data_IF_114837857300
#
_entry.id   IF_114837857300
#
_cell.length_a   1.000
_cell.length_b   1.000
_cell.length_c   1.000
_cell.angle_alpha   90.00
_cell.angle_beta   90.00
_cell.angle_gamma   90.00
#
_symmetry.space_group_name_H-M   'P 1'
#
loop_
_entity.id
_entity.type
_entity.pdbx_description
1 polymer ?
#
# COMPACT_ATOMS: atom_id res chain seq x y z
N UNK A 1 -5.26 94.63 0.64
CA UNK A 1 -4.77 93.53 -0.59
C UNK A 1 -4.45 92.57 0.41
N UNK A 2 -5.65 91.73 0.44
CA UNK A 2 -5.61 90.50 1.11
C UNK A 2 -5.12 89.07 0.42
N UNK A 3 -4.01 88.53 1.03
CA UNK A 3 -3.17 87.50 0.46
C UNK A 3 -3.80 86.18 -0.40
N UNK A 4 -4.59 86.39 -1.87
CA UNK A 4 -5.19 85.27 -2.26
C UNK A 4 -3.86 83.97 -2.66
N UNK A 5 -2.86 84.76 -2.20
CA UNK A 5 -1.95 83.52 -2.30
C UNK A 5 -1.76 82.67 -1.49
N UNK A 6 -2.57 83.15 -0.08
CA UNK A 6 -2.62 82.11 1.22
C UNK A 6 -3.81 81.35 0.96
N UNK A 7 -4.17 81.32 -0.02
CA UNK A 7 -6.09 80.72 -0.54
C UNK A 7 -5.30 79.09 -1.18
N UNK A 8 -4.58 79.98 -2.26
CA UNK A 8 -4.23 79.17 -3.21
C UNK A 8 -3.12 77.64 -2.49
N UNK A 9 -2.43 78.38 -1.75
CA UNK A 9 -1.50 77.43 -0.88
C UNK A 9 -2.31 76.48 0.20
N UNK A 10 -2.87 76.76 0.75
CA UNK A 10 -4.10 75.96 1.64
C UNK A 10 -4.74 74.95 0.42
N UNK A 11 -5.41 75.38 -0.30
CA UNK A 11 -6.27 74.45 -1.77
C UNK A 11 -5.48 73.20 -1.95
N UNK A 12 -4.04 74.00 -2.57
CA UNK A 12 -2.84 73.15 -2.36
C UNK A 12 -2.31 72.07 -2.00
N UNK A 13 -2.41 72.54 -0.19
CA UNK A 13 -2.22 71.43 0.72
C UNK A 13 -3.12 70.28 0.79
N UNK A 14 -4.54 71.06 0.84
CA UNK A 14 -5.42 70.27 1.33
C UNK A 14 -5.68 68.88 -0.26
N UNK A 15 -5.72 69.37 -1.11
CA UNK A 15 -5.70 68.44 -2.70
C UNK A 15 -4.16 67.50 -2.30
N UNK A 16 -2.93 68.12 -2.00
CA UNK A 16 -1.79 67.11 -2.02
C UNK A 16 -2.17 66.06 -0.85
N UNK A 17 -2.54 66.56 0.60
CA UNK A 17 -2.75 65.40 1.51
C UNK A 17 -4.11 64.72 1.30
N UNK A 18 -5.15 64.84 0.49
CA UNK A 18 -6.12 63.69 -0.31
C UNK A 18 -5.37 63.16 -0.96
N UNK A 19 -4.85 63.52 -1.69
CA UNK A 19 -4.44 62.63 -2.58
C UNK A 19 -3.54 61.82 -2.36
N UNK A 20 -2.09 61.73 -1.29
CA UNK A 20 -1.36 60.80 -0.50
C UNK A 20 -2.26 59.42 -0.04
N UNK A 21 -3.93 60.08 0.97
CA UNK A 21 -4.51 59.65 1.44
C UNK A 21 -5.10 58.12 0.46
N UNK A 22 -5.41 58.75 -0.54
CA UNK A 22 -6.26 57.99 -1.30
C UNK A 22 -4.84 56.86 -2.00
N UNK A 23 -3.26 57.43 -2.06
CA UNK A 23 -2.97 56.61 -2.64
C UNK A 23 -2.35 55.52 -1.36
N UNK A 24 -2.12 55.88 -0.25
CA UNK A 24 -2.49 54.89 0.97
C UNK A 24 -3.22 54.22 1.57
N UNK A 25 -4.49 54.75 1.01
CA UNK A 25 -5.63 53.61 0.91
C UNK A 25 -5.80 52.39 0.14
N UNK A 26 -5.20 52.82 -1.58
CA UNK A 26 -5.06 51.88 -2.35
C UNK A 26 -3.85 50.77 -1.94
N UNK A 27 -2.81 51.48 -1.48
CA UNK A 27 -1.64 50.36 -1.40
C UNK A 27 -2.01 49.48 -0.13
N UNK A 28 -2.57 50.00 0.58
CA UNK A 28 -3.37 49.29 2.17
C UNK A 28 -4.07 48.23 1.51
N UNK A 29 -5.79 48.75 1.24
CA UNK A 29 -6.36 47.79 0.38
C UNK A 29 -5.63 46.63 -0.66
N UNK A 30 -4.58 47.03 -1.31
CA UNK A 30 -3.96 45.72 -2.17
C UNK A 30 -3.03 44.74 -1.17
N UNK A 31 -2.99 45.24 0.15
CA UNK A 31 -1.55 44.25 0.88
C UNK A 31 -3.04 43.57 1.52
N UNK A 32 -3.98 44.04 1.81
CA UNK A 32 -5.42 43.15 2.89
C UNK A 32 -6.47 42.78 1.98
N UNK A 33 -6.12 43.00 0.83
CA UNK A 33 -7.14 41.92 0.15
C UNK A 33 -6.58 40.83 -0.44
N UNK A 34 -5.44 40.13 0.10
CA UNK A 34 -4.64 38.79 -0.61
C UNK A 34 -5.78 38.16 0.37
N UNK A 35 -6.32 37.15 -0.28
CA UNK A 35 -7.04 36.18 0.31
C UNK A 35 -5.90 35.36 1.33
N UNK A 36 -6.66 34.93 2.42
CA UNK A 36 -6.08 34.21 3.60
C UNK A 36 -5.31 32.53 2.90
N UNK A 37 -4.19 33.06 3.29
CA UNK A 37 -2.98 31.46 2.59
C UNK A 37 -3.65 30.60 3.03
N UNK A 38 -4.48 29.63 1.72
CA UNK A 38 -5.07 28.43 2.07
C UNK A 38 -3.98 26.96 1.98
N UNK A 39 -3.93 26.32 2.83
CA UNK A 39 -3.29 25.59 3.12
C UNK A 39 -3.70 24.30 1.75
N UNK A 40 -2.46 24.05 0.65
CA UNK A 40 -3.21 22.97 -0.21
C UNK A 40 -3.01 21.23 0.46
N UNK A 41 -3.58 20.59 0.07
CA UNK A 41 -4.52 19.64 0.65
C UNK A 41 -2.84 18.62 0.40
N UNK A 42 -1.81 17.64 0.95
CA UNK A 42 -1.17 16.90 0.46
C UNK A 42 -2.46 15.72 0.27
N UNK A 43 -2.13 14.78 -0.97
CA UNK A 43 -2.72 13.82 -1.34
C UNK A 43 -1.57 12.81 -1.84
N UNK A 44 -1.37 11.36 -1.32
CA UNK A 44 -1.07 10.48 -1.81
C UNK A 44 -2.15 9.48 -2.63
N UNK A 45 -2.39 9.12 -3.55
CA UNK A 45 -2.82 8.47 -4.42
C UNK A 45 -2.52 7.43 -5.60
N UNK A 46 -3.31 6.05 -5.30
CA UNK A 46 -2.52 5.30 -6.42
C UNK A 46 -4.65 4.94 -7.16
N UNK A 47 -3.67 5.00 -8.19
CA UNK A 47 -5.05 4.86 -9.35
C UNK A 47 -4.82 3.48 -10.56
N UNK A 48 -6.42 2.95 -10.18
CA UNK A 48 -6.65 1.38 -11.05
C UNK A 48 -7.42 1.43 -12.13
N UNK A 49 -7.09 1.19 -12.96
CA UNK A 49 -8.63 0.58 -14.03
C UNK A 49 -8.61 -0.83 -14.52
N UNK A 50 -10.06 -1.43 -14.27
CA UNK A 50 -10.18 -2.36 -14.74
C UNK A 50 -11.03 -2.49 -16.03
N UNK A 51 -10.51 -3.02 -16.99
CA UNK A 51 -11.20 -2.92 -18.69
C UNK A 51 -12.06 -3.61 -18.49
N UNK A 52 -12.02 -4.58 -17.97
CA UNK A 52 -13.98 -5.73 -17.86
C UNK A 52 -15.22 -5.30 -16.92
N UNK A 53 -14.73 -4.48 -16.03
CA UNK A 53 -16.17 -3.47 -15.73
C UNK A 53 -16.49 -2.29 -15.47
N UNK A 54 -15.10 -1.75 -16.48
CA UNK A 54 -14.91 -0.34 -16.41
C UNK A 54 -15.27 0.53 -15.38
N UNK A 55 -14.33 -0.04 -14.49
CA UNK A 55 -14.24 0.66 -13.23
C UNK A 55 -13.10 1.10 -12.89
N UNK A 56 -13.10 2.64 -12.11
CA UNK A 56 -11.80 2.98 -11.61
C UNK A 56 -11.82 3.01 -10.50
N UNK A 57 -10.86 2.54 -9.44
CA UNK A 57 -10.26 2.61 -8.18
C UNK A 57 -9.62 3.82 -7.88
N UNK A 58 -9.46 4.13 -6.92
CA UNK A 58 -8.75 5.32 -6.24
C UNK A 58 -8.39 5.31 -4.79
N UNK A 59 -6.89 4.34 -4.51
CA UNK A 59 -6.50 4.51 -3.41
C UNK A 59 -6.31 5.60 -2.59
N UNK A 60 -6.44 5.72 -1.23
CA UNK A 60 -6.19 6.95 -0.32
C UNK A 60 -4.37 6.11 0.01
N UNK A 61 -3.24 6.87 -0.24
CA UNK A 61 -2.10 5.77 0.09
C UNK A 61 -1.37 7.03 0.64
N UNK A 62 -2.05 7.90 1.83
CA UNK A 62 -1.36 8.89 2.56
C UNK A 62 -1.78 10.54 2.20
N UNK A 63 -1.64 11.47 3.57
CA UNK A 63 -2.13 12.76 3.51
C UNK A 63 -3.09 12.37 3.87
N UNK A 64 -3.99 14.22 3.25
CA UNK A 64 -5.27 14.56 4.29
C UNK A 64 -6.24 13.61 4.06
N UNK A 65 -7.26 14.23 5.10
CA UNK A 65 -8.61 13.22 4.69
C UNK A 65 -9.08 14.29 3.76
N UNK A 66 -10.17 13.81 2.22
CA UNK A 66 -10.40 14.51 1.32
C UNK A 66 -11.92 14.43 1.64
N UNK A 67 -12.61 15.93 1.64
CA UNK A 67 -14.35 15.97 2.26
C UNK A 67 -14.93 16.14 0.40
N UNK A 68 -15.86 15.68 0.63
CA UNK A 68 -16.47 15.77 -0.40
C UNK A 68 -17.02 17.36 -1.21
N UNK A 69 -17.01 17.88 -2.28
CA UNK A 69 -16.93 19.15 -2.44
C UNK A 69 -15.84 20.18 -2.00
N UNK A 70 -14.92 20.07 -1.75
CA UNK A 70 -13.51 20.47 -1.19
C UNK A 70 -12.70 20.60 -2.47
N UNK A 71 -12.76 18.98 -3.02
CA UNK A 71 -11.91 18.61 -4.22
C UNK A 71 -13.04 18.14 -5.60
N UNK A 72 -12.25 17.87 -6.45
CA UNK A 72 -12.82 17.07 -7.78
C UNK A 72 -12.35 16.36 -8.54
N UNK A 73 -12.67 15.14 -9.20
CA UNK A 73 -11.69 14.60 -9.68
C UNK A 73 -12.22 14.72 -11.31
N UNK A 74 -10.85 14.59 -12.52
CA UNK A 74 -11.09 15.00 -13.91
C UNK A 74 -10.51 13.67 -14.36
N UNK A 75 -10.86 12.93 -14.97
CA UNK A 75 -10.34 11.84 -15.85
C UNK A 75 -9.84 12.50 -17.16
N UNK A 76 -9.30 11.76 -17.80
CA UNK A 76 -8.59 12.55 -19.41
C UNK A 76 -8.26 11.09 -19.56
N UNK A 77 -8.63 11.42 -20.98
CA UNK A 77 -8.75 12.15 -22.15
C UNK A 77 -10.32 12.53 -22.35
N UNK A 78 -11.15 11.66 -21.55
CA UNK A 78 -12.19 12.09 -21.84
C UNK A 78 -12.80 13.54 -21.14
N UNK A 79 -12.51 13.62 -20.15
CA UNK A 79 -12.48 14.97 -19.33
C UNK A 79 -13.75 14.98 -18.56
N UNK A 80 -14.12 13.79 -18.10
CA UNK A 80 -15.29 13.56 -17.38
C UNK A 80 -14.89 13.63 -16.16
N UNK A 81 -16.03 14.38 -15.24
CA UNK A 81 -15.43 15.18 -13.95
C UNK A 81 -17.16 14.21 -13.29
N UNK A 82 -16.53 13.02 -12.74
CA UNK A 82 -17.19 12.01 -11.86
C UNK A 82 -18.01 12.63 -10.76
N UNK A 83 -19.43 12.54 -10.45
CA UNK A 83 -19.48 12.34 -9.00
C UNK A 83 -19.06 11.99 -7.85
N UNK A 84 -18.18 12.26 -6.80
CA UNK A 84 -17.83 11.70 -5.76
C UNK A 84 -18.95 10.72 -4.88
N UNK A 85 -18.59 9.07 -4.75
CA UNK A 85 -19.58 8.46 -4.33
C UNK A 85 -19.69 8.67 -2.66
N UNK A 86 -18.15 9.14 -2.14
CA UNK A 86 -18.46 9.14 -0.41
C UNK A 86 -18.43 10.67 -0.03
N UNK A 87 -19.01 10.97 0.99
CA UNK A 87 -18.54 12.21 1.43
C UNK A 87 -17.16 12.85 2.44
N UNK A 88 -16.66 11.34 2.86
CA UNK A 88 -15.00 11.90 2.94
C UNK A 88 -14.25 10.39 2.35
N UNK A 89 -13.17 10.83 1.70
CA UNK A 89 -12.40 9.83 1.93
C UNK A 89 -10.78 9.94 2.66
N UNK A 90 -10.43 9.20 3.29
CA UNK A 90 -9.59 8.90 4.17
C UNK A 90 -8.22 7.69 3.87
N UNK A 91 -7.42 7.77 4.50
CA UNK A 91 -6.32 7.04 4.14
C UNK A 91 -6.47 5.30 4.43
N UNK A 92 -6.42 4.86 3.40
CA UNK A 92 -6.48 3.07 3.44
C UNK A 92 -7.87 3.04 2.75
N UNK A 93 -8.82 3.87 2.24
CA UNK A 93 -10.09 3.55 1.83
C UNK A 93 -9.56 3.68 0.47
N UNK A 94 -10.60 2.95 -0.53
CA UNK A 94 -10.96 3.51 -1.67
C UNK A 94 -12.36 4.09 -1.99
N UNK A 95 -12.03 4.86 -3.53
CA UNK A 95 -12.93 5.94 -3.91
C UNK A 95 -13.49 4.89 -5.35
N UNK A 96 -14.42 4.17 -5.25
CA UNK A 96 -14.78 3.37 -7.00
C UNK A 96 -15.73 4.39 -7.47
N UNK A 97 -14.92 4.43 -9.23
CA UNK A 97 -16.40 5.00 -9.93
C UNK A 97 -16.18 4.34 -11.25
N UNK A 98 -17.59 3.79 -10.98
CA UNK A 98 -18.31 3.08 -12.53
C UNK A 98 -18.17 3.65 -13.46
N UNK A 99 -18.99 2.66 -14.85
CA UNK A 99 -19.03 3.58 -15.94
C UNK A 99 -18.56 4.49 -16.43
N UNK A 100 -16.90 4.17 -16.16
CA UNK A 100 -15.66 4.99 -16.74
C UNK A 100 -15.27 4.22 -18.03
N UNK A 101 -16.42 4.53 -19.04
CA UNK A 101 -16.40 3.83 -20.32
C UNK A 101 -15.06 3.61 -21.21
N UNK A 102 -14.02 3.99 -21.23
CA UNK A 102 -13.03 3.81 -21.26
C UNK A 102 -11.33 4.04 -20.32
N UNK A 103 -10.70 3.12 -21.05
CA UNK A 103 -9.37 3.51 -19.98
C UNK A 103 -8.94 4.92 -19.88
N UNK A 104 -8.43 5.76 -18.32
CA UNK A 104 -8.22 6.65 -18.24
C UNK A 104 -6.40 6.86 -19.13
N UNK A 105 -6.24 7.52 -19.69
CA UNK A 105 -4.43 7.95 -19.67
C UNK A 105 -4.21 8.56 -18.42
N UNK A 106 -5.28 10.11 -17.84
CA UNK A 106 -4.50 10.32 -16.29
C UNK A 106 -5.87 10.80 -15.83
N UNK A 107 -5.30 11.30 -14.41
CA UNK A 107 -6.55 11.50 -13.47
C UNK A 107 -5.90 12.50 -12.60
N UNK A 108 -6.70 13.53 -12.42
CA UNK A 108 -6.20 14.79 -12.02
C UNK A 108 -7.32 15.15 -11.07
N UNK A 109 -6.27 15.17 -9.46
CA UNK A 109 -7.67 15.38 -8.81
C UNK A 109 -6.91 17.02 -7.95
N UNK A 110 -8.11 18.21 -7.78
CA UNK A 110 -8.17 19.19 -7.96
C UNK A 110 -8.95 19.61 -6.45
N UNK A 111 -8.17 20.59 -5.88
CA UNK A 111 -8.13 21.27 -4.62
C UNK A 111 -9.43 22.87 -5.19
N UNK A 112 -10.36 22.33 -4.59
CA UNK A 112 -11.68 23.67 -4.63
C UNK A 112 -11.61 24.50 -3.42
N UNK A 113 -10.72 24.58 -2.87
CA UNK A 113 -10.90 25.08 -1.62
C UNK A 113 -9.74 26.56 -1.54
N UNK A 114 -10.54 27.95 -0.57
CA UNK A 114 -10.10 28.75 -1.19
C UNK A 114 -10.64 29.56 -2.25
N UNK A 115 -11.51 29.01 -3.36
CA UNK A 115 -12.53 29.51 -4.25
C UNK A 115 -11.23 29.42 -5.30
N UNK A 116 -10.22 29.24 -5.71
CA UNK A 116 -9.12 28.61 -6.70
C UNK A 116 -9.32 27.18 -7.23
N UNK A 117 -9.05 26.89 -8.36
CA UNK A 117 -8.92 25.48 -8.62
C UNK A 117 -7.14 25.02 -8.61
N UNK A 118 -6.82 24.15 -7.67
CA UNK A 118 -5.56 24.18 -7.25
C UNK A 118 -5.30 22.43 -7.74
N UNK A 119 -4.29 22.21 -8.75
CA UNK A 119 -3.48 20.54 -8.89
C UNK A 119 -3.35 20.44 -7.23
N UNK A 120 -3.93 19.19 -7.22
CA UNK A 120 -2.87 18.12 -5.51
C UNK A 120 -2.88 17.35 -6.19
N UNK A 121 -3.13 16.41 -7.20
CA UNK A 121 -2.26 15.54 -7.68
C UNK A 121 -2.69 15.10 -9.14
N UNK A 122 -1.94 14.85 -9.64
CA UNK A 122 -1.86 14.03 -11.26
C UNK A 122 -1.45 12.68 -11.25
N UNK A 123 -2.33 11.46 -11.67
CA UNK A 123 -1.41 10.63 -11.94
C UNK A 123 -1.85 10.07 -13.44
N UNK A 124 -0.83 9.33 -13.90
CA UNK A 124 -0.60 9.02 -15.10
C UNK A 124 -0.91 7.28 -14.93
N UNK A 125 -2.07 6.82 -15.49
CA UNK A 125 -2.31 5.73 -15.82
C UNK A 125 -1.18 4.74 -16.41
N UNK A 126 -0.18 3.88 -15.95
CA UNK A 126 0.93 3.55 -16.79
C UNK A 126 2.24 3.85 -16.92
N UNK A 127 2.32 4.13 -15.82
CA UNK A 127 3.56 4.98 -16.20
C UNK A 127 3.86 5.86 -14.53
N UNK A 128 5.41 5.05 -13.40
CA UNK A 128 5.30 5.29 -11.97
C UNK A 128 6.38 6.48 -12.07
N UNK A 129 6.14 8.20 -11.53
CA UNK A 129 6.86 8.69 -10.39
C UNK A 129 7.15 8.08 -8.68
N UNK A 130 8.26 7.64 -8.58
CA UNK A 130 8.89 7.74 -6.86
C UNK A 130 8.01 8.07 -5.96
N UNK A 131 6.99 7.33 -5.32
CA UNK A 131 6.68 7.81 -4.17
C UNK A 131 7.23 8.15 -3.35
N UNK A 132 7.56 9.26 -1.94
CA UNK A 132 8.14 9.19 -1.02
C UNK A 132 7.46 8.26 0.24
N UNK A 133 7.98 7.79 1.82
CA UNK A 133 7.84 7.24 2.65
C UNK A 133 6.19 7.80 3.40
N UNK A 134 5.40 6.19 3.20
CA UNK A 134 3.90 6.27 3.97
C UNK A 134 3.88 5.99 5.32
N UNK A 135 3.08 6.30 5.72
CA UNK A 135 2.70 6.30 7.63
C UNK A 135 1.36 5.89 7.19
N UNK A 136 0.60 4.86 7.09
CA UNK A 136 -0.41 4.15 7.18
C UNK A 136 -1.01 4.27 8.90
N UNK A 137 -2.31 4.75 9.32
CA UNK A 137 -3.13 4.46 10.38
C UNK A 137 -3.00 3.46 11.11
N UNK A 138 -2.99 3.57 12.54
CA UNK A 138 -2.78 1.81 13.16
C UNK A 138 -4.16 0.84 13.38
N UNK A 139 -5.51 1.18 12.72
CA UNK A 139 -6.09 0.45 12.88
C UNK A 139 -7.23 0.23 11.25
N UNK A 140 -7.96 -0.75 10.78
CA UNK A 140 -9.03 -1.24 10.16
C UNK A 140 -10.24 -1.31 10.73
N UNK A 141 -11.26 -0.82 10.49
CA UNK A 141 -12.51 -1.05 10.53
C UNK A 141 -12.51 -2.68 11.04
N UNK A 142 -13.25 -2.84 12.23
CA UNK A 142 -13.61 -3.71 12.77
C UNK A 142 -14.19 -4.78 11.95
N UNK A 143 -13.41 -5.83 12.23
CA UNK A 143 -14.03 -7.80 11.23
C UNK A 143 -15.28 -7.69 11.76
N UNK A 144 -16.31 -7.71 11.55
CA UNK A 144 -17.86 -7.94 12.21
C UNK A 144 -18.02 -9.22 11.18
N UNK A 145 -17.77 -10.45 12.78
CA UNK A 145 -17.91 -11.47 12.19
C UNK A 145 -17.02 -12.55 12.13
N UNK A 146 -16.15 -12.77 12.81
CA UNK A 146 -15.19 -13.80 13.13
C UNK A 146 -15.43 -15.39 13.06
N UNK A 147 -16.69 -14.92 14.20
CA UNK A 147 -17.39 -16.02 14.71
C UNK A 147 -18.74 -17.27 13.67
N UNK A 148 -18.48 -17.11 12.90
CA UNK A 148 -19.85 -17.88 12.31
C UNK A 148 -19.14 -18.19 10.45
N UNK A 149 -18.12 -18.21 10.46
CA UNK A 149 -18.07 -18.31 8.87
C UNK A 149 -16.58 -19.17 9.20
N UNK A 150 -16.84 -20.87 9.15
CA UNK A 150 -15.87 -21.52 8.59
C UNK A 150 -15.89 -21.50 6.63
N UNK A 151 -15.27 -19.89 6.56
CA UNK A 151 -15.03 -19.91 5.16
C UNK A 151 -14.28 -18.85 4.89
N UNK A 152 -13.71 -19.39 3.89
CA UNK A 152 -12.19 -18.47 3.58
C UNK A 152 -12.47 -17.59 2.93
N UNK A 153 -11.26 -16.53 3.88
CA UNK A 153 -11.03 -15.36 3.43
C UNK A 153 -10.04 -15.60 1.88
N UNK A 154 -11.10 -16.49 0.76
CA UNK A 154 -10.33 -16.33 -0.41
C UNK A 154 -9.60 -14.66 -0.66
N UNK A 155 -8.53 -15.07 -1.80
CA UNK A 155 -7.72 -14.10 -1.56
C UNK A 155 -7.56 -13.66 -2.95
N UNK A 156 -8.81 -13.49 -3.79
CA UNK A 156 -9.57 -12.73 -5.13
C UNK A 156 -9.15 -11.71 -5.08
N UNK A 157 -9.05 -10.42 -4.58
CA UNK A 157 -9.23 -9.01 -4.25
C UNK A 157 -8.06 -8.42 -4.86
N UNK A 158 -6.82 -9.26 -4.86
CA UNK A 158 -5.96 -8.79 -5.29
C UNK A 158 -5.93 -7.78 -6.58
N UNK A 159 -5.58 -6.32 -6.87
CA UNK A 159 -6.22 -5.37 -7.97
C UNK A 159 -5.15 -5.90 -9.20
N UNK A 160 -5.42 -5.95 -10.12
CA UNK A 160 -4.46 -6.35 -11.85
C UNK A 160 -3.25 -5.59 -11.82
N UNK A 161 -3.58 -4.41 -11.13
CA UNK A 161 -2.27 -3.31 -11.01
C UNK A 161 -0.97 -3.88 -10.15
N UNK A 162 -1.36 -4.72 -9.19
CA UNK A 162 -0.51 -5.25 -8.65
C UNK A 162 0.13 -6.50 -8.96
N UNK A 163 -0.73 -7.12 -9.63
CA UNK A 163 0.11 -8.07 -10.74
C UNK A 163 0.53 -7.82 -11.64
N UNK A 164 0.55 -6.36 -12.57
CA UNK A 164 1.98 -6.22 -13.40
C UNK A 164 2.99 -5.42 -12.88
N UNK A 165 2.79 -4.70 -11.95
CA UNK A 165 3.90 -4.24 -11.00
C UNK A 165 5.02 -6.00 -10.43
N UNK A 166 4.26 -6.95 -9.32
CA UNK A 166 4.50 -8.42 -9.64
C UNK A 166 5.56 -8.85 -10.80
N UNK A 167 4.54 -8.77 -12.23
CA UNK A 167 5.43 -9.39 -13.16
C UNK A 167 6.39 -8.90 -13.59
N UNK A 168 7.02 -7.51 -13.71
CA UNK A 168 8.13 -7.22 -14.36
C UNK A 168 9.31 -6.87 -13.22
N UNK A 169 9.09 -7.25 -11.64
CA UNK A 169 10.50 -6.83 -11.05
C UNK A 169 10.31 -7.97 -10.03
N UNK A 170 9.32 -8.82 -9.91
CA UNK A 170 9.55 -9.68 -9.10
C UNK A 170 9.78 -11.33 -9.80
N UNK A 171 9.46 -12.63 -8.82
CA UNK A 171 9.38 -14.06 -9.08
C UNK A 171 8.07 -14.13 -8.67
N UNK A 172 7.24 -14.69 -9.82
CA UNK A 172 5.73 -15.04 -9.70
C UNK A 172 6.01 -16.68 -9.60
N UNK A 173 5.10 -17.34 -8.91
CA UNK A 173 5.14 -18.89 -8.64
C UNK A 173 4.27 -19.50 -8.52
N UNK A 174 3.98 -20.17 -9.27
CA UNK A 174 2.42 -21.27 -9.01
C UNK A 174 2.71 -22.37 -9.33
N UNK A 175 2.41 -23.46 -8.64
CA UNK A 175 2.37 -24.76 -8.79
C UNK A 175 1.16 -25.39 -8.36
N UNK A 176 -0.06 -26.19 -9.21
CA UNK A 176 -0.86 -26.81 -8.82
C UNK A 176 -0.52 -28.00 -8.55
N UNK A 177 -0.05 -28.54 -7.24
CA UNK A 177 -0.29 -30.01 -7.00
C UNK A 177 -0.99 -30.03 -6.00
N UNK A 178 -1.99 -30.96 -5.76
CA UNK A 178 -2.69 -31.82 -4.88
C UNK A 178 -2.69 -32.15 -3.62
N UNK A 179 -1.21 -33.05 -3.88
CA UNK A 179 -0.63 -33.74 -2.71
C UNK A 179 0.74 -33.12 -1.75
N UNK A 180 1.73 -32.62 -2.64
CA UNK A 180 2.68 -32.58 -2.03
C UNK A 180 2.82 -30.98 -1.16
N UNK A 181 2.99 -30.98 -0.27
CA UNK A 181 3.64 -29.63 0.94
C UNK A 181 4.58 -29.02 0.34
N UNK A 182 4.94 -27.68 0.54
CA UNK A 182 6.26 -27.35 0.22
C UNK A 182 6.95 -27.72 1.63
N UNK A 183 8.17 -28.18 0.73
CA UNK A 183 9.37 -28.06 1.74
C UNK A 183 9.82 -26.62 1.60
N UNK A 184 9.43 -26.05 2.59
CA UNK A 184 10.00 -24.21 3.26
C UNK A 184 10.67 -24.33 4.07
N UNK A 185 12.15 -23.52 4.38
CA UNK A 185 12.67 -23.45 5.40
C UNK A 185 13.47 -21.94 5.28
N UNK A 186 13.79 -21.97 6.53
CA UNK A 186 14.77 -20.59 6.69
C UNK A 186 13.82 -19.54 7.84
N UNK A 187 14.38 -18.53 7.65
CA UNK A 187 13.93 -17.53 8.87
C UNK A 187 13.16 -16.30 8.04
N UNK A 188 12.04 -15.68 9.09
CA UNK A 188 12.43 -13.94 8.92
C UNK A 188 12.72 -13.55 10.04
N UNK A 189 13.46 -12.55 9.91
CA UNK A 189 14.32 -11.93 10.82
C UNK A 189 14.39 -10.18 10.11
N UNK A 190 13.24 -9.77 10.81
CA UNK A 190 13.12 -8.54 11.39
C UNK A 190 13.20 -7.77 12.07
N UNK A 191 13.41 -6.57 12.31
CA UNK A 191 12.78 -5.46 13.60
C UNK A 191 11.85 -4.80 13.14
N UNK A 192 10.98 -4.33 14.01
CA UNK A 192 9.57 -3.57 14.14
C UNK A 192 10.17 -2.36 14.36
N UNK A 193 9.53 -1.54 13.22
CA UNK A 193 9.58 0.06 12.92
C UNK A 193 7.95 0.94 13.38
N UNK A 194 7.11 0.21 13.75
CA UNK A 194 5.91 0.82 13.76
C UNK A 194 5.12 0.51 15.04
N UNK A 195 4.71 1.44 15.83
CA UNK A 195 3.78 0.55 17.14
C UNK A 195 2.46 -0.14 16.56
N UNK A 196 2.00 -0.69 17.25
CA UNK A 196 0.82 -1.49 16.85
C UNK A 196 0.91 -2.73 16.19
N UNK A 197 2.32 -3.51 16.53
CA UNK A 197 2.36 -4.68 15.26
C UNK A 197 1.92 -5.74 16.51
N UNK A 198 1.49 -7.11 16.03
CA UNK A 198 1.28 -7.83 16.88
C UNK A 198 1.19 -9.38 16.45
N UNK A 199 1.40 -10.21 17.34
CA UNK A 199 1.56 -11.63 16.66
C UNK A 199 0.49 -12.73 17.60
N UNK A 200 0.06 -13.03 17.04
CA UNK A 200 -1.21 -14.55 17.31
C UNK A 200 -0.62 -15.59 17.57
N UNK A 201 -0.46 -16.15 18.31
CA UNK A 201 -0.28 -17.61 19.09
C UNK A 201 -1.16 -18.91 19.61
N UNK A 202 -1.70 -19.93 19.24
CA UNK A 202 -2.17 -21.54 19.34
C UNK A 202 -2.30 -20.85 21.00
N UNK A 203 -3.13 -21.32 21.68
CA UNK A 203 -2.89 -21.86 23.36
C UNK A 203 -2.66 -20.21 24.36
N UNK A 204 -2.60 -19.02 23.46
CA UNK A 204 -2.23 -17.91 24.25
C UNK A 204 -3.36 -17.46 23.84
N UNK A 205 -4.19 -16.70 24.99
CA UNK A 205 -5.48 -15.83 24.75
C UNK A 205 -5.37 -14.51 24.72
N UNK A 206 -3.82 -13.90 25.13
CA UNK A 206 -3.24 -12.33 24.81
C UNK A 206 -2.40 -12.45 23.79
N UNK A 207 -2.55 -11.85 22.43
CA UNK A 207 -1.56 -11.42 21.03
C UNK A 207 -0.47 -11.02 22.33
N UNK A 208 0.23 -11.36 22.16
CA UNK A 208 1.94 -10.73 21.82
C UNK A 208 2.24 -9.63 21.00
N UNK A 209 2.40 -8.44 21.66
CA UNK A 209 2.91 -6.91 21.78
C UNK A 209 3.54 -6.93 21.03
N UNK A 210 4.71 -6.31 20.13
CA UNK A 210 5.45 -6.06 19.67
C UNK A 210 5.84 -4.65 19.02
N UNK A 211 6.88 -4.18 20.12
CA UNK A 211 6.76 -2.20 20.24
C UNK A 211 8.36 -2.17 19.05
N UNK A 212 8.15 -1.33 18.56
CA UNK A 212 9.61 -0.70 17.88
C UNK A 212 10.97 -1.22 18.41
N UNK A 213 12.16 -1.20 17.62
CA UNK A 213 13.19 -1.94 18.08
C UNK A 213 13.05 -3.32 18.67
N UNK A 214 11.94 -3.63 18.70
CA UNK A 214 11.88 -5.49 18.96
C UNK A 214 12.08 -5.65 17.98
N UNK A 215 12.68 -7.14 18.09
CA UNK A 215 13.78 -8.52 16.82
C UNK A 215 13.11 -9.09 17.08
N UNK A 216 12.32 -9.77 15.84
CA UNK A 216 11.61 -10.84 15.89
C UNK A 216 12.34 -11.70 14.61
N UNK A 217 12.28 -12.85 15.07
CA UNK A 217 12.62 -14.31 14.12
C UNK A 217 12.18 -15.32 13.76
N UNK A 218 11.62 -15.71 13.33
CA UNK A 218 10.30 -16.72 12.75
C UNK A 218 10.91 -17.67 12.10
N UNK A 219 11.31 -18.94 12.44
CA UNK A 219 12.19 -20.16 11.94
C UNK A 219 11.35 -20.95 11.40
N UNK A 220 11.56 -21.23 9.84
CA UNK A 220 10.64 -22.30 9.31
C UNK A 220 11.62 -23.98 9.42
N UNK A 221 11.28 -24.89 10.00
CA UNK A 221 11.64 -26.39 9.64
C UNK A 221 11.21 -26.91 8.67
N UNK A 222 11.79 -27.70 8.53
CA UNK A 222 11.53 -28.93 7.41
C UNK A 222 10.12 -29.77 7.56
N UNK A 223 9.09 -29.58 8.77
CA UNK A 223 7.97 -29.94 8.94
C UNK A 223 7.34 -28.94 9.10
N UNK A 224 7.43 -27.29 9.14
CA UNK A 224 6.46 -25.96 9.04
C UNK A 224 5.73 -26.67 7.94
N UNK A 225 4.23 -26.12 7.98
CA UNK A 225 3.25 -26.12 7.39
C UNK A 225 2.28 -25.08 7.20
N UNK A 226 1.58 -25.13 6.37
CA UNK A 226 0.30 -23.65 6.12
C UNK A 226 0.98 -22.44 6.54
N UNK A 227 1.77 -22.09 5.90
CA UNK A 227 2.63 -20.95 6.29
C UNK A 227 2.20 -19.69 4.96
N UNK A 228 1.43 -18.81 5.30
CA UNK A 228 1.17 -17.74 4.74
C UNK A 228 1.54 -16.71 5.09
N UNK A 229 2.34 -15.77 4.11
CA UNK A 229 2.62 -14.42 4.46
C UNK A 229 2.09 -13.33 3.60
N UNK A 230 1.15 -12.38 4.02
CA UNK A 230 0.44 -11.22 2.72
C UNK A 230 0.93 -10.02 3.37
N UNK A 231 1.91 -9.53 2.54
CA UNK A 231 2.42 -7.83 2.98
C UNK A 231 2.28 -7.23 2.03
N UNK A 232 2.41 -5.67 2.43
CA UNK A 232 2.36 -5.10 1.06
C UNK A 232 4.05 -3.58 1.41
N UNK A 233 4.66 -3.68 1.16
CA UNK A 233 5.78 -2.33 1.67
C UNK A 233 6.32 -3.69 2.83
N UNK A 234 6.75 -2.30 3.75
CA UNK A 234 7.08 -2.65 5.05
C UNK A 234 6.05 -3.15 5.63
N UNK A 235 5.11 -4.02 5.49
CA UNK A 235 4.47 -4.21 6.42
C UNK A 235 3.46 -5.19 6.16
N UNK A 236 3.80 -6.08 7.12
CA UNK A 236 2.50 -7.41 6.76
C UNK A 236 1.26 -8.00 7.83
N UNK A 237 0.11 -8.36 6.89
CA UNK A 237 -1.56 -8.34 7.45
C UNK A 237 -2.17 -9.31 7.92
N UNK A 238 -0.94 -10.72 7.06
CA UNK A 238 -1.59 -11.73 7.81
C UNK A 238 -0.12 -12.58 7.56
N UNK A 239 0.33 -13.04 8.81
CA UNK A 239 1.68 -14.05 9.00
C UNK A 239 1.22 -15.29 10.04
N UNK A 240 0.74 -16.25 9.23
CA UNK A 240 0.61 -17.74 9.45
C UNK A 240 1.90 -18.92 9.61
N UNK A 241 1.82 -19.81 10.67
CA UNK A 241 2.44 -20.88 9.95
C UNK A 241 2.53 -21.72 11.26
N UNK A 242 2.39 -23.06 10.55
CA UNK A 242 2.34 -24.31 11.87
C UNK A 242 3.74 -25.02 12.18
N UNK A 243 4.08 -25.59 13.45
CA UNK A 243 5.29 -26.38 13.58
C UNK A 243 6.99 -25.04 13.82
N UNK A 244 6.74 -23.60 13.34
CA UNK A 244 7.72 -22.48 13.57
C UNK A 244 7.75 -22.39 14.98
N UNK A 245 9.46 -22.04 14.97
CA UNK A 245 10.09 -21.37 15.55
C UNK A 245 9.71 -20.07 15.97
N UNK A 246 9.29 -19.47 17.36
CA UNK A 246 9.63 -18.04 17.39
C UNK A 246 10.55 -17.41 18.39
N UNK A 247 11.64 -16.30 18.18
CA UNK A 247 12.25 -15.63 19.36
C UNK A 247 11.68 -14.20 19.15
N UNK A 248 11.45 -13.54 20.18
CA UNK A 248 11.24 -11.80 20.04
C UNK A 248 12.09 -12.00 21.03
N UNK A 249 13.60 -10.75 20.14
CA UNK A 249 14.44 -10.37 21.43
C UNK A 249 14.78 -8.73 21.32
N UNK A 250 15.86 -8.31 22.15
CA UNK A 250 15.50 -6.48 22.27
C UNK A 250 14.61 -5.48 23.16
N UNK A 251 13.86 -7.06 23.64
CA UNK A 251 12.59 -6.50 24.20
C UNK A 251 12.58 -6.35 25.73
N UNK A 252 12.01 -5.85 26.61
CA UNK A 252 11.99 -6.07 28.53
C UNK A 252 11.70 -7.38 28.21
N UNK A 253 10.73 -8.15 28.19
CA UNK A 253 10.26 -9.71 28.23
C UNK A 253 10.85 -10.44 27.60
N UNK A 254 12.00 -11.41 26.82
CA UNK A 254 12.59 -12.16 25.48
C UNK A 254 11.36 -13.37 25.62
N UNK A 255 10.93 -13.69 24.09
CA UNK A 255 10.40 -14.59 24.03
C UNK A 255 11.01 -15.42 23.45
N UNK A 256 11.28 -17.05 23.65
CA UNK A 256 11.53 -18.28 23.04
C UNK A 256 10.38 -18.60 22.98
N UNK A 257 9.99 -19.55 21.83
CA UNK A 257 8.74 -20.25 21.55
C UNK A 257 9.20 -21.62 20.69
N UNK A 258 9.12 -22.23 20.60
CA UNK A 258 9.19 -23.86 19.49
C UNK A 258 8.30 -24.73 19.30
N UNK A 259 8.06 -25.17 18.14
CA UNK A 259 7.27 -26.08 17.59
C UNK A 259 5.58 -25.47 17.72
N UNK A 260 5.88 -23.94 17.23
CA UNK A 260 3.86 -23.29 17.63
C UNK A 260 3.36 -22.88 16.79
N UNK A 261 2.44 -22.70 16.65
CA UNK A 261 1.09 -22.39 15.93
C UNK A 261 0.75 -20.55 16.16
N UNK A 262 1.51 -19.91 15.07
CA UNK A 262 0.84 -18.66 14.81
C UNK A 262 -0.03 -18.90 13.79
N UNK A 263 -1.22 -18.39 13.86
CA UNK A 263 -2.11 -18.83 13.40
C UNK A 263 -2.87 -16.85 12.78
N UNK A 264 -2.15 -15.63 13.18
CA UNK A 264 -2.34 -14.72 12.51
C UNK A 264 -1.28 -13.61 12.89
N UNK A 265 -0.56 -12.86 12.43
CA UNK A 265 0.51 -11.48 12.78
C UNK A 265 0.21 -10.25 11.79
N UNK A 266 0.22 -9.47 12.57
CA UNK A 266 -0.15 -8.05 11.97
C UNK A 266 1.21 -7.18 12.27
N UNK A 267 2.19 -6.71 11.48
CA UNK A 267 3.04 -5.93 11.72
C UNK A 267 2.87 -4.85 10.74
N UNK A 268 2.95 -3.42 11.57
CA UNK A 268 2.69 -2.53 11.07
C UNK A 268 3.62 -1.61 10.49
N UNK A 269 4.69 -2.37 10.57
CA UNK A 269 6.23 -2.03 10.04
C UNK A 269 7.49 -2.25 10.42
N UNK A 270 8.30 -2.77 9.50
CA UNK A 270 9.41 -4.00 9.59
C UNK A 270 10.49 -2.66 8.99
N UNK A 271 11.91 -3.64 9.52
CA UNK A 271 13.18 -3.47 8.80
C UNK A 271 13.67 -4.77 8.39
N UNK A 272 13.68 -5.27 7.45
CA UNK A 272 14.43 -6.98 7.51
C UNK A 272 15.90 -6.38 7.57
N UNK A 273 15.87 -7.74 8.44
CA UNK A 273 17.56 -7.89 8.89
C UNK A 273 18.20 -9.09 8.37
N UNK A 274 17.73 -9.28 6.77
CA UNK A 274 18.54 -10.60 6.35
C UNK A 274 17.08 -11.38 6.62
N UNK A 275 16.07 -11.47 6.31
CA UNK A 275 15.11 -12.78 6.45
C UNK A 275 15.55 -13.79 4.81
N UNK A 276 15.35 -14.59 5.19
CA UNK A 276 15.70 -15.42 3.94
C UNK A 276 14.97 -16.63 3.99
N UNK A 277 14.34 -17.08 3.03
CA UNK A 277 13.59 -18.47 2.82
C UNK A 277 14.23 -19.14 1.60
N UNK A 278 14.25 -20.85 1.80
CA UNK A 278 14.11 -21.69 0.60
C UNK A 278 13.45 -22.29 0.68
N UNK A 279 12.40 -22.38 -0.67
CA UNK A 279 11.07 -22.98 -1.01
C UNK A 279 11.53 -23.84 -1.61
N UNK A 280 11.45 -25.09 -1.51
CA UNK A 280 11.72 -26.48 -2.52
C UNK A 280 9.94 -26.45 -2.82
N UNK A 281 9.70 -26.36 -3.99
CA UNK A 281 8.95 -27.36 -4.79
C UNK A 281 8.92 -28.88 -4.68
N UNK A 282 8.81 -29.54 -3.80
CA UNK A 282 8.84 -31.33 -3.93
C UNK A 282 8.18 -31.99 -5.90
N UNK A 283 9.36 -32.42 -6.07
CA UNK A 283 8.92 -33.45 -7.50
C UNK A 283 7.37 -33.63 -7.02
N UNK A 284 6.36 -33.21 -8.14
CA UNK A 284 5.16 -33.75 -7.78
C UNK A 284 4.88 -35.37 -7.93
N UNK A 285 3.86 -35.83 -7.43
CA UNK A 285 3.57 -37.28 -6.73
C UNK A 285 2.92 -37.42 -8.15
N UNK A 286 3.21 -38.44 -9.34
CA UNK A 286 3.15 -39.15 -10.35
C UNK A 286 3.66 -38.53 -11.40
N UNK A 287 3.56 -39.92 -12.28
CA UNK A 287 4.66 -39.59 -13.49
C UNK A 287 4.08 -38.23 -14.52
N UNK A 288 3.18 -37.64 -14.30
CA UNK A 288 2.53 -36.34 -15.21
C UNK A 288 2.85 -35.07 -15.03
N UNK A 289 4.03 -35.58 -14.23
CA UNK A 289 4.06 -33.94 -13.11
C UNK A 289 2.95 -32.58 -12.81
N UNK A 290 3.52 -31.67 -12.30
CA UNK A 290 2.22 -30.26 -12.15
C UNK A 290 2.35 -29.44 -12.53
N UNK A 291 1.33 -29.01 -13.41
CA UNK A 291 1.13 -27.14 -14.00
C UNK A 291 2.10 -26.83 -13.32
N UNK A 292 3.14 -25.79 -14.03
CA UNK A 292 3.59 -24.75 -13.03
C UNK A 292 3.60 -23.48 -14.10
N UNK A 293 3.54 -22.37 -13.47
CA UNK A 293 4.13 -21.22 -14.15
C UNK A 293 5.21 -20.50 -12.64
N UNK A 294 6.12 -20.38 -13.77
CA UNK A 294 7.15 -19.48 -12.90
C UNK A 294 7.50 -18.26 -13.89
N UNK A 295 7.02 -17.30 -13.39
CA UNK A 295 7.44 -15.74 -14.51
C UNK A 295 8.87 -15.04 -13.27
N UNK A 296 9.64 -14.40 -13.99
CA UNK A 296 10.72 -14.17 -13.38
C UNK A 296 11.14 -12.54 -14.34
N UNK A 297 11.47 -11.47 -13.35
CA UNK A 297 10.99 -10.29 -14.00
C UNK A 297 10.57 -10.32 -15.17
N UNK A 298 9.41 -10.72 -15.35
CA UNK A 298 8.64 -10.31 -16.43
C UNK A 298 8.77 -11.25 -17.70
N UNK A 299 10.08 -12.19 -17.59
CA UNK A 299 10.30 -13.60 -18.37
C UNK A 299 9.78 -14.60 -17.60
N UNK A 300 8.12 -15.53 -18.46
CA UNK A 300 7.79 -16.36 -18.81
C UNK A 300 9.28 -17.80 -18.65
N UNK A 301 9.73 -18.28 -17.46
CA UNK A 301 10.60 -19.72 -17.41
C UNK A 301 9.88 -20.67 -17.75
N UNK A 302 9.04 -21.13 -16.95
CA UNK A 302 7.74 -22.36 -16.99
C UNK A 302 6.31 -21.38 -17.35
N UNK A 303 5.70 -22.10 -18.33
CA UNK A 303 4.32 -22.21 -18.16
C UNK A 303 3.82 -23.88 -19.09
N UNK A 304 4.08 -24.45 -18.02
CA UNK A 304 3.59 -25.94 -18.48
C UNK A 304 3.77 -26.80 -17.01
N UNK A 305 3.51 -28.19 -17.50
CA UNK A 305 3.29 -29.43 -16.99
C UNK A 305 5.87 -29.61 -16.20
N UNK A 306 5.38 -29.54 -14.78
CA UNK A 306 6.81 -29.66 -14.78
C UNK A 306 6.95 -31.02 -13.75
N UNK A 307 7.94 -31.96 -13.62
CA UNK A 307 8.38 -32.57 -12.97
C UNK A 307 9.73 -32.21 -11.95
N UNK A 308 10.19 -31.20 -12.15
CA UNK A 308 11.42 -31.26 -11.33
C UNK A 308 11.09 -30.39 -10.19
N UNK A 309 11.93 -30.33 -9.31
CA UNK A 309 12.07 -29.19 -8.13
C UNK A 309 12.27 -28.36 -8.57
N UNK A 310 11.55 -27.01 -7.95
CA UNK A 310 11.74 -26.11 -7.98
C UNK A 310 12.57 -25.41 -6.36
N UNK A 311 13.83 -24.15 -6.70
CA UNK A 311 14.46 -24.02 -5.07
C UNK A 311 14.58 -22.76 -5.73
N UNK A 312 14.17 -21.53 -4.53
CA UNK A 312 13.86 -20.38 -4.80
C UNK A 312 14.63 -20.64 -3.55
N UNK A 313 16.32 -19.38 -3.41
CA UNK A 313 16.79 -19.01 -2.13
C UNK A 313 17.14 -17.76 -1.57
N UNK A 314 17.04 -17.08 -0.63
CA UNK A 314 16.87 -15.89 0.09
C UNK A 314 15.88 -15.51 -0.69
N UNK A 315 14.40 -15.68 -0.78
CA UNK A 315 13.44 -14.90 -0.49
C UNK A 315 13.19 -13.70 0.23
N UNK A 316 13.00 -12.72 -0.35
CA UNK A 316 12.25 -11.14 0.61
C UNK A 316 11.10 -10.80 -0.47
N UNK A 317 10.46 -9.99 0.54
CA UNK A 317 9.61 -8.63 0.01
C UNK A 317 10.46 -7.92 -1.50
N UNK A 318 9.45 -7.70 -1.93
CA UNK A 318 9.68 -6.37 -3.40
C UNK A 318 9.39 -5.34 -2.84
N UNK A 319 10.02 -4.87 -1.45
CA UNK A 319 10.31 -3.57 -1.68
C UNK A 319 8.79 -2.75 -1.26
N UNK A 320 8.75 -1.48 -2.00
CA UNK A 320 7.25 -1.08 -1.51
C UNK A 320 6.24 -2.49 -2.12
N UNK A 321 6.32 -3.26 -2.86
CA UNK A 321 5.53 -3.69 -3.37
C UNK A 321 4.67 -5.41 -2.64
N UNK A 322 4.05 -6.34 -3.58
CA UNK A 322 3.09 -7.26 -2.92
C UNK A 322 3.98 -8.54 -2.53
N UNK A 323 4.00 -8.73 -1.32
CA UNK A 323 5.14 -9.98 -1.08
C UNK A 323 3.74 -11.03 -0.41
N UNK A 324 3.63 -12.19 -1.45
CA UNK A 324 3.00 -12.88 -1.04
C UNK A 324 3.32 -14.51 -0.74
N UNK A 325 3.02 -15.39 0.00
CA UNK A 325 3.46 -16.77 0.20
C UNK A 325 2.32 -16.83 1.01
N UNK A 326 1.86 -18.29 -0.33
CA UNK A 326 0.54 -19.34 0.25
C UNK A 326 1.24 -20.66 0.27
N UNK A 327 0.87 -21.61 1.23
CA UNK A 327 1.67 -23.09 0.92
C UNK A 327 -0.01 -23.26 1.71
N UNK A 328 -0.50 -24.10 1.27
CA UNK A 328 -1.76 -24.45 1.79
C UNK A 328 -1.83 -26.05 1.80
N UNK A 329 -1.76 -26.28 3.05
CA UNK A 329 -1.47 -28.54 2.91
C UNK A 329 -2.68 -28.69 2.74
N UNK A 330 -3.60 -28.38 2.65
CA UNK A 330 -4.99 -28.92 2.33
C UNK A 330 -6.12 -28.08 1.48
N UNK A 331 -5.46 -27.61 0.68
CA UNK A 331 -5.96 -26.66 -0.65
C UNK A 331 -5.50 -27.46 -1.69
N UNK A 332 -6.36 -27.42 -2.52
CA UNK A 332 -6.13 -27.96 -3.81
C UNK A 332 -5.75 -26.72 -5.17
N UNK A 333 -5.77 -25.54 -4.71
CA UNK A 333 -5.11 -24.86 -5.26
C UNK A 333 -3.49 -24.19 -5.12
N UNK A 334 -2.77 -25.49 -4.67
CA UNK A 334 -1.30 -25.67 -4.78
C UNK A 334 -0.31 -24.51 -3.84
N UNK A 335 0.67 -24.32 -4.89
CA UNK A 335 1.62 -23.07 -3.67
C UNK A 335 1.78 -21.82 -4.94
N UNK A 336 1.46 -20.92 -4.48
CA UNK A 336 2.04 -19.64 -4.32
C UNK A 336 2.64 -18.81 -3.91
N UNK A 337 3.44 -18.05 -4.89
CA UNK A 337 4.50 -17.32 -4.33
C UNK A 337 4.88 -15.81 -5.39
N UNK A 338 4.41 -14.83 -4.77
CA UNK A 338 5.01 -13.65 -5.50
C UNK A 338 6.48 -12.89 -4.25
N UNK A 339 7.11 -12.74 -4.65
CA UNK A 339 8.08 -11.76 -4.33
C UNK A 339 9.73 -11.47 -5.08
N UNK A 340 10.35 -11.58 -4.36
CA UNK A 340 12.20 -11.53 -4.68
C UNK A 340 12.89 -12.44 -4.42
N UNK A 341 13.77 -12.85 -4.62
CA UNK A 341 14.65 -13.99 -4.65
C UNK A 341 16.16 -13.60 -4.99
N UNK A 342 17.12 -14.11 -4.24
CA UNK A 342 18.66 -13.87 -4.54
C UNK A 342 19.01 -14.95 -5.75
N UNK A 343 18.14 -15.91 -5.61
CA UNK A 343 18.75 -16.91 -7.31
C UNK A 343 17.57 -17.78 -6.84
N UNK A 344 17.77 -18.42 -8.15
CA UNK A 344 16.23 -19.79 -8.50
C UNK A 344 17.11 -21.08 -8.84
N UNK A 345 16.50 -22.21 -9.03
CA UNK A 345 17.20 -23.24 -9.55
C UNK A 345 16.16 -24.07 -10.06
N UNK A 346 15.95 -24.75 -11.22
CA UNK A 346 15.18 -25.91 -11.64
C UNK A 346 15.88 -27.26 -12.11
N UNK A 347 15.82 -28.22 -11.21
CA UNK A 347 16.25 -29.62 -10.45
C UNK A 347 16.04 -30.25 -12.17
#
# INVERSE_FOLDING_TARGET
>A
MIREDAVSEVIGSILLISLVGIAVAIIAIMFLSQPVPVEIQSLNVIASYKDDDDLLLLYHDGGDAMVKGEYRIRILPSGAVPNIPKDMWVIGEYLPFTDVQSKPDRIQIISTRGGQDTLIKEITIGTFVTPGPITPSPRPPVCVDCDNLYGNCSEADISDAYLDIAMNTSYIFQRVDSKTALSASGRLYFEVMDQGSKLFRSGVISPIDLHPGDIVTITLRSNSKDFRIFGLGDRFFHLQGKGVDLEISNTTNPITASNIELYNGWITGYHDLGSSFSIESPKPTGSSGAYTLLVINGTVIINDFNTDPITFSNIHPIGVGLFLLEDDSNSQDGVFFIGNAASYSVG
#
